data_IF_991283304494
#
_entry.id   IF_991283304494
#
_cell.length_a   1.000
_cell.length_b   1.000
_cell.length_c   1.000
_cell.angle_alpha   90.00
_cell.angle_beta   90.00
_cell.angle_gamma   90.00
#
_symmetry.space_group_name_H-M   'P 1'
#
loop_
_entity.id
_entity.type
_entity.pdbx_description
1 polymer ?
#
# COMPACT_ATOMS: atom_id res chain seq x y z
N UNK A 1 27.71 -1.39 14.23
CA UNK A 1 28.20 -0.06 12.91
C UNK A 1 26.94 0.10 12.04
N UNK A 2 25.97 -0.91 11.80
CA UNK A 2 25.31 -0.89 10.51
C UNK A 2 24.15 -0.06 10.27
N UNK A 3 23.26 0.45 11.36
CA UNK A 3 21.96 1.22 11.48
C UNK A 3 22.12 2.57 11.14
N UNK A 4 23.42 3.38 11.50
CA UNK A 4 23.79 4.59 11.25
C UNK A 4 24.11 5.26 10.00
N UNK A 5 24.49 4.23 9.20
CA UNK A 5 24.96 4.63 7.69
C UNK A 5 23.27 4.44 7.01
N UNK A 6 22.50 3.36 7.14
CA UNK A 6 21.49 3.37 6.28
C UNK A 6 19.99 4.57 6.96
N UNK A 7 19.87 4.84 7.70
CA UNK A 7 19.44 6.35 8.23
C UNK A 7 19.64 7.29 7.62
N UNK A 8 21.05 7.29 7.92
CA UNK A 8 22.06 8.92 6.85
C UNK A 8 21.84 8.61 5.23
N UNK A 9 21.67 7.59 4.71
CA UNK A 9 21.28 7.58 3.83
C UNK A 9 20.03 7.68 3.08
N UNK A 10 18.73 6.82 3.56
CA UNK A 10 17.21 7.17 3.22
C UNK A 10 17.20 8.79 3.51
N UNK A 11 17.87 9.46 4.73
CA UNK A 11 17.36 10.89 4.75
C UNK A 11 18.16 11.99 3.53
N UNK A 12 19.10 11.35 3.03
CA UNK A 12 20.00 11.97 1.85
C UNK A 12 18.94 11.82 0.51
N UNK A 13 18.38 11.05 0.50
CA UNK A 13 17.37 10.64 -0.60
C UNK A 13 16.13 11.26 -0.21
N UNK A 14 15.69 11.25 0.92
CA UNK A 14 14.33 12.41 1.00
C UNK A 14 14.75 13.66 0.40
N UNK A 15 15.74 14.10 1.12
CA UNK A 15 16.07 15.39 1.10
C UNK A 15 16.58 16.11 -0.59
N UNK A 16 17.39 14.75 -1.41
CA UNK A 16 17.60 15.01 -2.88
C UNK A 16 15.69 14.93 -3.43
N UNK A 17 15.06 13.84 -3.34
CA UNK A 17 13.55 14.17 -3.53
C UNK A 17 12.87 15.42 -3.39
N UNK A 18 12.93 15.96 -1.99
CA UNK A 18 12.34 17.50 -2.03
C UNK A 18 13.32 18.54 -2.82
N UNK A 19 14.20 18.33 -3.13
CA UNK A 19 15.43 19.08 -4.02
C UNK A 19 14.72 19.23 -5.50
N UNK A 20 14.70 18.17 -6.16
CA UNK A 20 14.02 17.55 -7.13
C UNK A 20 12.61 17.44 -7.95
N UNK A 21 11.73 17.13 -6.88
CA UNK A 21 10.39 16.93 -7.09
C UNK A 21 9.61 18.32 -7.62
N UNK A 22 8.91 17.98 -8.47
CA UNK A 22 7.68 19.05 -9.01
C UNK A 22 7.07 19.76 -7.75
N UNK A 23 6.95 18.67 -7.12
CA UNK A 23 5.39 19.37 -5.84
C UNK A 23 6.25 18.59 -4.67
N UNK A 24 7.25 19.88 -3.88
CA UNK A 24 7.00 18.73 -2.27
C UNK A 24 6.40 18.83 -1.53
N UNK A 25 5.24 18.89 -1.80
CA UNK A 25 4.10 18.48 -0.67
C UNK A 25 4.24 17.72 0.62
N UNK A 26 3.82 18.12 1.47
CA UNK A 26 3.52 17.11 2.97
C UNK A 26 3.44 15.82 2.54
N UNK A 27 1.58 15.74 1.77
CA UNK A 27 0.82 14.41 1.14
C UNK A 27 2.29 13.75 -0.35
N UNK A 28 2.37 14.52 -1.05
CA UNK A 28 3.40 13.84 -1.75
C UNK A 28 4.78 12.91 -1.53
N UNK A 29 4.98 13.53 0.00
CA UNK A 29 6.47 13.03 0.70
C UNK A 29 5.65 11.41 1.26
N UNK A 30 5.19 12.05 1.88
CA UNK A 30 3.65 10.86 2.48
C UNK A 30 3.56 9.59 1.74
N UNK A 31 2.72 9.62 0.32
CA UNK A 31 2.62 8.99 -1.15
C UNK A 31 4.20 7.98 -0.92
N UNK A 32 5.06 8.85 -0.91
CA UNK A 32 6.40 8.34 -1.17
C UNK A 32 7.18 7.26 -0.28
N UNK A 33 6.96 7.74 0.87
CA UNK A 33 8.12 7.21 1.90
C UNK A 33 6.89 6.25 3.07
N UNK A 34 5.99 6.11 2.60
CA UNK A 34 4.77 5.11 3.11
C UNK A 34 5.41 5.02 5.06
N UNK A 35 5.01 6.32 5.56
CA UNK A 35 5.26 5.99 7.18
C UNK A 35 4.52 5.49 7.87
N UNK A 36 4.93 4.96 8.67
CA UNK A 36 4.27 4.16 10.23
C UNK A 36 3.01 5.19 10.79
N UNK A 37 4.13 5.86 11.43
CA UNK A 37 3.64 6.88 12.17
C UNK A 37 3.56 8.03 12.38
N UNK A 38 2.53 8.89 12.48
CA UNK A 38 2.04 10.48 11.79
C UNK A 38 3.27 10.99 12.52
N UNK A 39 3.70 11.08 14.08
CA UNK A 39 4.84 12.04 14.62
C UNK A 39 5.96 11.79 14.01
N UNK A 40 6.30 10.47 13.89
CA UNK A 40 7.83 10.07 12.80
C UNK A 40 7.57 10.64 11.56
N UNK A 41 6.79 10.72 10.96
CA UNK A 41 6.43 11.25 9.66
C UNK A 41 6.70 12.74 9.28
N UNK A 42 6.17 13.03 10.27
CA UNK A 42 5.62 15.01 10.23
C UNK A 42 7.07 15.08 10.81
N UNK A 43 7.88 14.64 11.69
CA UNK A 43 9.32 15.26 11.84
C UNK A 43 10.06 14.71 10.87
N UNK A 44 10.00 14.13 10.35
CA UNK A 44 10.87 12.96 8.93
C UNK A 44 10.96 14.31 7.93
N UNK A 45 9.70 14.54 7.59
CA UNK A 45 9.21 15.51 6.69
C UNK A 45 9.77 16.96 7.19
N UNK A 46 9.38 17.56 8.47
CA UNK A 46 9.78 18.89 8.52
C UNK A 46 11.63 19.29 8.69
N UNK A 47 12.30 17.76 8.87
CA UNK A 47 13.83 18.28 9.02
C UNK A 47 14.27 17.83 7.72
N UNK A 48 13.85 16.98 6.64
CA UNK A 48 14.27 16.98 5.36
C UNK A 48 14.02 18.00 4.79
N UNK A 49 12.79 18.48 5.16
CA UNK A 49 12.33 20.07 3.92
C UNK A 49 13.37 21.29 4.66
N UNK A 50 13.89 21.55 5.79
CA UNK A 50 14.55 22.49 6.37
C UNK A 50 15.94 22.45 6.01
N UNK A 51 16.38 21.23 5.95
CA UNK A 51 17.72 20.85 5.03
C UNK A 51 17.51 21.08 3.77
N UNK A 52 16.64 20.75 2.82
CA UNK A 52 16.73 20.89 1.89
C UNK A 52 16.58 22.67 1.55
N UNK A 53 15.71 23.45 2.07
CA UNK A 53 15.52 24.40 2.20
C UNK A 53 17.20 25.59 2.58
N UNK A 54 17.38 24.95 3.01
CA UNK A 54 19.01 25.44 3.46
C UNK A 54 20.03 25.01 2.70
N UNK A 55 19.86 24.27 2.05
CA UNK A 55 20.81 23.89 0.71
C UNK A 55 20.08 24.73 -1.06
N UNK A 56 18.94 24.94 -1.04
CA UNK A 56 18.07 25.42 -2.02
C UNK A 56 19.02 26.67 -2.65
N UNK A 57 18.70 26.83 -3.68
CA UNK A 57 19.02 28.48 -4.11
C UNK A 57 18.28 28.79 -5.51
N UNK A 58 17.96 30.07 -5.76
CA UNK A 58 17.51 30.40 -7.25
C UNK A 58 16.37 30.37 -6.86
N UNK A 59 15.63 29.22 -8.25
CA UNK A 59 14.59 28.94 -7.92
C UNK A 59 14.02 27.93 -7.57
N UNK A 60 14.50 27.24 -6.97
CA UNK A 60 14.52 25.88 -6.33
C UNK A 60 13.89 26.36 -4.70
N UNK A 61 14.95 27.55 -4.43
CA UNK A 61 14.73 28.37 -2.81
C UNK A 61 12.98 29.04 -2.97
N UNK A 62 13.22 29.72 -4.38
CA UNK A 62 11.62 30.33 -4.42
C UNK A 62 9.96 29.29 -4.50
N UNK A 63 10.26 28.19 -4.56
CA UNK A 63 9.73 27.06 -4.85
C UNK A 63 9.26 26.37 -3.54
N UNK A 64 10.43 26.35 -2.77
CA UNK A 64 10.48 25.50 -1.72
C UNK A 64 9.87 27.00 -0.52
N UNK A 65 10.18 27.95 -0.38
CA UNK A 65 9.78 29.15 0.15
C UNK A 65 8.13 29.33 0.16
N UNK A 66 7.10 28.62 -1.75
CA UNK A 66 5.98 29.25 -2.01
C UNK A 66 5.07 28.04 -0.99
N UNK A 67 5.76 26.63 -0.40
CA UNK A 67 5.25 25.31 0.10
C UNK A 67 4.45 25.94 1.12
N UNK A 68 3.23 25.56 1.60
CA UNK A 68 2.59 25.56 2.75
C UNK A 68 2.96 24.74 3.77
N UNK A 69 3.83 24.81 5.01
CA UNK A 69 4.44 24.20 5.53
C UNK A 69 4.08 24.39 7.15
N UNK A 70 2.77 24.75 7.13
CA UNK A 70 2.36 25.07 8.61
C UNK A 70 1.88 24.09 8.73
N UNK A 71 1.89 23.97 10.41
CA UNK A 71 1.54 22.08 10.93
C UNK A 71 0.45 21.90 10.55
N UNK A 72 -0.34 23.00 10.94
CA UNK A 72 -2.23 22.19 10.57
C UNK A 72 -2.10 21.99 9.13
N UNK A 73 -1.69 22.41 8.14
CA UNK A 73 -1.89 21.72 6.93
C UNK A 73 -0.51 20.86 6.84
N UNK A 74 0.26 20.60 7.17
CA UNK A 74 1.14 18.87 7.35
C UNK A 74 -0.24 18.13 8.31
N UNK A 75 -0.85 18.39 9.19
CA UNK A 75 -1.52 17.39 9.76
C UNK A 75 -2.58 16.57 8.76
N UNK A 76 -3.79 17.82 8.50
CA UNK A 76 -4.44 17.86 7.23
C UNK A 76 -3.91 16.63 6.27
N UNK A 77 -2.96 16.78 5.68
CA UNK A 77 -2.22 15.95 4.81
C UNK A 77 -2.18 14.54 4.94
N UNK A 78 -1.27 14.54 6.40
CA UNK A 78 -1.54 13.46 6.91
C UNK A 78 -2.69 12.85 7.39
N UNK A 79 -3.63 13.36 7.42
CA UNK A 79 -4.86 12.47 7.69
C UNK A 79 -5.27 12.04 6.41
N UNK A 80 -5.18 12.74 5.31
CA UNK A 80 -5.65 12.81 3.70
C UNK A 80 -5.44 11.40 3.32
N UNK A 81 -3.67 11.40 3.45
CA UNK A 81 -2.91 10.30 3.00
C UNK A 81 -3.08 9.24 3.81
N UNK A 82 -3.24 8.99 5.00
CA UNK A 82 -4.24 7.86 5.88
C UNK A 82 -5.76 7.57 5.46
N UNK A 83 -6.61 8.32 5.26
CA UNK A 83 -7.37 7.93 4.50
C UNK A 83 -7.33 6.91 3.15
N UNK A 84 -6.22 7.61 2.27
CA UNK A 84 -6.15 6.90 0.99
C UNK A 84 -5.37 5.24 1.88
N UNK A 85 -4.79 5.45 2.34
CA UNK A 85 -4.15 4.29 2.08
C UNK A 85 -4.74 3.04 3.08
N UNK A 86 -5.51 3.59 3.61
CA UNK A 86 -6.94 2.87 4.17
C UNK A 86 -7.71 2.40 3.70
N UNK A 87 -8.14 3.31 2.45
CA UNK A 87 -9.12 3.15 1.32
C UNK A 87 -8.57 2.05 0.40
N UNK A 88 -6.94 1.99 0.06
CA UNK A 88 -6.56 1.12 -0.84
C UNK A 88 -6.18 -0.53 0.16
N UNK A 89 -6.11 -0.20 1.48
CA UNK A 89 -6.21 -1.49 2.01
C UNK A 89 -7.28 -2.17 2.40
N UNK A 90 -8.56 -1.53 2.14
CA UNK A 90 -9.97 -2.39 2.30
C UNK A 90 -10.71 -2.81 1.01
N UNK A 91 -10.01 -1.80 -0.12
CA UNK A 91 -10.19 -2.40 -1.60
C UNK A 91 -9.20 -3.40 -1.57
N UNK A 92 -8.19 -3.94 -1.67
CA UNK A 92 -7.42 -5.41 -1.44
C UNK A 92 -7.86 -6.37 -0.82
N UNK A 93 -8.52 -6.37 0.62
CA UNK A 93 -8.74 -6.90 1.61
C UNK A 93 -10.10 -7.50 1.19
N UNK A 94 -11.37 -6.66 -0.22
CA UNK A 94 -12.66 -6.97 -0.48
C UNK A 94 -11.78 -7.80 -1.39
N UNK A 95 -10.64 -7.38 -2.39
CA UNK A 95 -10.91 -8.14 -3.14
C UNK A 95 -10.27 -9.53 -3.17
N UNK A 96 -9.27 -9.80 -2.23
CA UNK A 96 -8.95 -11.05 -1.96
C UNK A 96 -9.84 -11.76 -1.41
N UNK A 97 -11.10 -11.40 -0.59
CA UNK A 97 -12.01 -11.78 0.28
C UNK A 97 -13.02 -12.68 -1.02
N UNK A 98 -13.02 -11.85 -2.23
CA UNK A 98 -13.65 -12.38 -3.30
C UNK A 98 -13.15 -13.45 -4.07
N UNK A 99 -11.85 -13.27 -4.37
CA UNK A 99 -10.96 -14.44 -4.87
C UNK A 99 -11.13 -15.57 -4.32
N UNK A 100 -10.99 -15.83 -2.55
CA UNK A 100 -11.09 -16.64 -1.50
C UNK A 100 -12.52 -17.10 -1.74
N UNK A 101 -13.62 -16.48 -1.78
CA UNK A 101 -14.77 -17.35 -2.31
C UNK A 101 -15.29 -17.77 -3.25
N UNK A 102 -14.80 -17.15 -4.43
CA UNK A 102 -14.37 -17.84 -5.62
C UNK A 102 -13.59 -19.24 -5.61
N UNK A 103 -12.86 -19.30 -4.86
CA UNK A 103 -11.89 -20.80 -5.16
C UNK A 103 -12.63 -21.64 -4.45
N UNK A 104 -13.41 -21.10 -2.84
CA UNK A 104 -13.94 -22.11 -2.24
C UNK A 104 -15.07 -22.45 -2.84
N UNK A 105 -16.01 -21.60 -2.92
CA UNK A 105 -17.16 -22.17 -4.31
C UNK A 105 -16.65 -22.86 -5.57
N UNK A 106 -15.66 -22.90 -5.95
CA UNK A 106 -15.29 -23.74 -6.85
C UNK A 106 -14.88 -25.37 -6.31
N UNK A 107 -14.02 -25.23 -5.34
CA UNK A 107 -13.45 -26.44 -4.47
C UNK A 107 -14.56 -27.48 -4.30
N UNK A 108 -15.58 -26.81 -3.81
CA UNK A 108 -16.77 -27.08 -3.14
C UNK A 108 -17.64 -27.65 -4.66
N UNK A 109 -17.44 -27.45 -5.86
CA UNK A 109 -18.87 -27.75 -6.98
C UNK A 109 -18.13 -29.18 -7.03
N UNK A 110 -16.39 -29.00 -7.36
CA UNK A 110 -15.63 -29.57 -7.82
C UNK A 110 -16.12 -31.27 -6.79
N UNK A 111 -16.02 -30.55 -5.83
CA UNK A 111 -16.55 -32.32 -4.99
C UNK A 111 -17.60 -32.84 -4.86
N UNK A 112 -18.55 -31.63 -5.09
CA UNK A 112 -19.83 -32.29 -5.72
C UNK A 112 -20.35 -33.19 -6.55
N UNK A 113 -19.56 -32.33 -7.62
CA UNK A 113 -19.78 -33.16 -9.07
C UNK A 113 -18.94 -34.38 -8.76
N UNK A 114 -17.64 -34.56 -8.06
CA UNK A 114 -16.85 -35.94 -7.86
C UNK A 114 -17.81 -37.06 -7.05
N UNK A 115 -18.64 -36.37 -6.17
CA UNK A 115 -19.71 -37.57 -5.70
C UNK A 115 -20.51 -38.21 -5.78
N UNK A 116 -21.23 -37.24 -6.98
CA UNK A 116 -22.06 -37.34 -7.85
C UNK A 116 -21.73 -38.32 -8.85
N UNK A 117 -20.92 -38.30 -9.53
CA UNK A 117 -20.14 -38.86 -10.13
C UNK A 117 -20.24 -40.48 -9.77
N UNK A 118 -19.51 -40.51 -9.00
CA UNK A 118 -19.49 -41.72 -8.32
C UNK A 118 -20.34 -42.77 -7.44
N UNK A 119 -21.59 -41.68 -7.64
CA UNK A 119 -23.11 -42.53 -7.09
C UNK A 119 -23.20 -43.36 -8.73
N UNK A 120 -23.24 -42.41 -9.54
CA UNK A 120 -23.65 -43.19 -10.74
C UNK A 120 -23.24 -44.27 -11.60
N UNK A 121 -21.79 -43.83 -11.21
CA UNK A 121 -21.01 -45.00 -11.58
C UNK A 121 -21.00 -46.37 -10.86
N UNK A 122 -21.14 -46.22 -9.13
CA UNK A 122 -21.86 -47.19 -8.43
C UNK A 122 -23.24 -47.92 -9.17
N UNK A 123 -24.30 -47.09 -9.15
CA UNK A 123 -25.53 -47.58 -9.59
C UNK A 123 -25.26 -48.60 -11.32
N UNK A 124 -24.54 -48.03 -12.18
CA UNK A 124 -24.10 -48.24 -13.25
C UNK A 124 -23.40 -49.38 -13.11
N UNK A 125 -22.77 -49.60 -12.47
CA UNK A 125 -21.64 -50.78 -11.81
C UNK A 125 -22.93 -52.32 -11.89
N UNK A 126 -23.90 -51.79 -10.73
CA UNK A 126 -25.03 -52.27 -9.83
C UNK A 126 -26.02 -53.21 -11.34
N UNK A 127 -26.20 -52.42 -11.83
CA UNK A 127 -27.36 -52.92 -12.99
C UNK A 127 -26.55 -53.70 -14.20
N UNK A 128 -25.62 -53.58 -14.30
CA UNK A 128 -24.84 -54.04 -15.33
C UNK A 128 -24.28 -56.02 -14.39
N UNK A 129 -24.06 -55.83 -13.49
CA UNK A 129 -24.00 -57.30 -12.35
C UNK A 129 -25.22 -57.94 -12.49
N UNK A 130 -26.25 -57.22 -11.95
CA UNK A 130 -27.75 -57.91 -11.96
C UNK A 130 -28.40 -57.97 -12.92
N UNK A 131 -28.53 -57.18 -14.18
CA UNK A 131 -29.31 -57.79 -15.70
C UNK A 131 -28.31 -58.00 -16.10
N UNK A 132 -28.76 -59.53 -16.78
CA UNK A 132 -27.64 -60.01 -18.30
C UNK A 132 -28.38 -59.37 -19.64
#
# INVERSE_FOLDING_TARGET
>A
MGQVSKKKVKQNVNIDWILNSPDPMPIAFFRLTHPEARTRAIDTYKRCFKIALSRSEGTTLNKLKAVNNNEKFIQRDWETWLKEKKTIEACRMSHDTNLQIQQDFATTMKTVIHFFMGMILDITTLFKIFLP
#
